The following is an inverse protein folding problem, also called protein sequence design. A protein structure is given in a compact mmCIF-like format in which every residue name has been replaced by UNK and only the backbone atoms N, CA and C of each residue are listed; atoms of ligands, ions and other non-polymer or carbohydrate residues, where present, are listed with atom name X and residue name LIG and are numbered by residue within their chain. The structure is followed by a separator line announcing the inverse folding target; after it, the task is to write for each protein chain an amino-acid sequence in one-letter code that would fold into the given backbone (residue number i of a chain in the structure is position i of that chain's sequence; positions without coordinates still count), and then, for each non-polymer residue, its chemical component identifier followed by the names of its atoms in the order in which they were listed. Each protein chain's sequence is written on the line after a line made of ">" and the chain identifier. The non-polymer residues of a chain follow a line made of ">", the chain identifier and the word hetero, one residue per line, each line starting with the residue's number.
data_IF_570255370518
#
_entry.id   IF_570255370518
#
_cell.length_a   1.000
_cell.length_b   1.000
_cell.length_c   1.000
_cell.angle_alpha   90.00
_cell.angle_beta   90.00
_cell.angle_gamma   90.00
#
_symmetry.space_group_name_H-M   'P 1'
#
loop_
_entity.id
_entity.type
_entity.pdbx_description
1 polymer ?
#
# COMPACT_ATOMS: atom_id res chain seq x y z
N UNK A 1 -6.69 -5.01 -2.51
CA UNK A 1 -7.12 -4.29 -1.91
C UNK A 1 -7.42 -4.49 -0.45
N UNK A 2 -6.72 -3.70 0.90
CA UNK A 2 -7.52 -4.12 2.06
C UNK A 2 -7.92 -3.31 3.05
N UNK A 3 -9.47 -3.53 2.86
CA UNK A 3 -10.52 -2.47 3.21
C UNK A 3 -10.29 -2.67 4.58
N UNK A 4 -10.25 -1.53 5.47
CA UNK A 4 -10.38 -1.20 6.58
C UNK A 4 -11.70 -0.11 7.25
N UNK A 5 -12.73 -1.00 7.77
CA UNK A 5 -13.72 -0.52 8.89
C UNK A 5 -13.40 0.82 9.83
N UNK A 6 -13.53 1.89 9.72
CA UNK A 6 -13.73 2.98 10.78
C UNK A 6 -14.85 3.51 11.02
N UNK A 7 -15.04 3.06 12.41
CA UNK A 7 -16.12 3.61 13.44
C UNK A 7 -15.49 4.37 14.38
N UNK A 8 -15.59 5.49 14.00
CA UNK A 8 -14.29 6.87 14.64
C UNK A 8 -13.12 6.57 15.37
N UNK A 9 -12.86 4.82 15.25
CA UNK A 9 -11.34 4.12 15.52
C UNK A 9 -11.46 2.80 14.36
N UNK A 10 -9.95 2.16 14.03
CA UNK A 10 -10.01 0.83 13.43
C UNK A 10 -11.04 0.10 14.15
N UNK A 11 -11.70 -0.65 13.59
CA UNK A 11 -12.67 -2.04 13.65
C UNK A 11 -11.37 -3.23 13.00
N UNK A 12 -11.33 -3.93 14.26
CA UNK A 12 -10.15 -5.27 14.33
C UNK A 12 -10.95 -6.49 14.26
N UNK A 13 -12.35 -6.47 14.74
CA UNK A 13 -13.28 -7.71 14.49
C UNK A 13 -14.43 -7.56 13.80
N UNK A 14 -14.30 -8.39 12.93
CA UNK A 14 -15.60 -8.72 11.69
C UNK A 14 -16.88 -8.54 11.96
N UNK A 15 -17.47 -9.13 13.54
CA UNK A 15 -18.59 -9.18 14.31
C UNK A 15 -18.83 -8.42 15.31
N UNK A 16 -18.07 -7.16 14.98
CA UNK A 16 -18.85 -5.63 16.50
C UNK A 16 -19.82 -5.45 15.64
N UNK A 17 -20.53 -5.67 16.79
CA UNK A 17 -21.63 -4.89 16.51
C UNK A 17 -21.99 -3.48 16.51
N UNK A 18 -22.40 -2.81 15.80
CA UNK A 18 -22.21 -1.54 15.27
C UNK A 18 -24.28 -0.45 15.98
N UNK A 19 -23.99 0.73 15.48
CA UNK A 19 -25.56 1.20 15.88
C UNK A 19 -26.01 1.31 14.00
N UNK A 20 -27.40 1.48 14.09
CA UNK A 20 -27.66 1.36 13.08
C UNK A 20 -27.76 2.97 12.30
N UNK A 21 -27.18 4.06 12.64
CA UNK A 21 -27.02 5.21 12.69
C UNK A 21 -25.75 5.56 12.79
N UNK A 22 -24.86 4.47 12.96
CA UNK A 22 -23.43 4.88 13.10
C UNK A 22 -22.95 5.48 11.86
N UNK A 23 -21.85 5.85 11.45
CA UNK A 23 -21.20 6.31 10.86
C UNK A 23 -20.02 5.59 9.89
N UNK A 24 -19.78 4.85 9.31
CA UNK A 24 -18.89 3.71 8.95
C UNK A 24 -18.26 4.96 7.59
N UNK A 25 -16.79 4.55 7.70
CA UNK A 25 -16.05 4.86 6.77
C UNK A 25 -14.96 3.86 6.73
N UNK A 26 -14.24 4.09 5.44
CA UNK A 26 -13.25 3.03 4.21
C UNK A 26 -12.01 4.10 4.84
N UNK A 27 -10.93 3.38 5.32
CA UNK A 27 -9.45 3.46 4.95
C UNK A 27 -9.19 4.48 3.95
N UNK A 28 -8.81 5.35 3.73
CA UNK A 28 -8.19 5.83 2.52
C UNK A 28 -7.58 4.86 1.84
N UNK A 29 -6.99 5.38 0.60
CA UNK A 29 -6.42 4.08 -0.17
C UNK A 29 -4.60 3.83 -0.17
N UNK A 30 -3.98 3.05 -0.20
CA UNK A 30 -2.74 3.50 -0.17
C UNK A 30 -2.35 3.73 -0.81
N UNK A 31 -0.66 4.46 -1.04
CA UNK A 31 -0.13 5.14 -2.39
C UNK A 31 0.32 4.19 -3.31
N UNK A 32 0.13 2.65 -3.69
CA UNK A 32 0.19 1.60 -4.09
C UNK A 32 -0.81 0.56 -3.73
N UNK A 33 -0.57 -0.30 -4.76
CA UNK A 33 -2.00 -1.40 -5.09
C UNK A 33 -1.94 -2.21 -4.46
N UNK A 34 -0.40 -2.36 -3.54
CA UNK A 34 -0.91 -3.31 -2.36
C UNK A 34 -0.09 -2.72 -1.54
N UNK A 35 -0.51 -3.14 -0.01
CA UNK A 35 1.08 -3.02 1.32
C UNK A 35 2.21 -3.30 0.89
N UNK A 36 2.68 -4.04 0.14
CA UNK A 36 4.10 -4.24 -0.60
C UNK A 36 5.09 -3.35 -1.09
N UNK A 37 4.32 -1.75 -1.39
CA UNK A 37 4.69 -0.93 -2.10
C UNK A 37 5.51 -0.04 -0.66
N UNK A 38 4.87 0.38 0.18
CA UNK A 38 5.22 0.58 1.33
C UNK A 38 6.33 0.19 1.93
N UNK A 39 6.48 -1.10 2.18
CA UNK A 39 7.60 -2.10 2.73
C UNK A 39 9.06 -1.24 1.65
N UNK A 40 8.70 -1.66 0.34
CA UNK A 40 9.90 -0.85 -0.68
C UNK A 40 10.13 0.47 -1.13
N UNK A 41 9.29 1.31 -0.68
CA UNK A 41 9.74 2.58 -0.50
C UNK A 41 10.21 3.11 1.12
N UNK A 42 9.57 2.25 2.23
CA UNK A 42 10.48 2.22 3.31
C UNK A 42 12.17 1.95 3.47
N UNK A 43 12.35 1.14 2.63
CA UNK A 43 13.63 -0.09 2.08
C UNK A 43 14.73 1.26 1.27
N UNK A 44 14.02 2.06 -0.12
CA UNK A 44 14.55 3.06 -0.56
C UNK A 44 14.79 3.93 0.17
N UNK A 45 14.29 4.39 0.61
CA UNK A 45 14.67 5.28 1.46
C UNK A 45 15.76 5.48 2.52
N UNK A 46 15.47 4.24 3.66
CA UNK A 46 16.30 4.00 4.53
C UNK A 46 17.62 3.63 4.20
N UNK A 47 17.91 3.11 3.00
CA UNK A 47 19.14 2.38 2.51
C UNK A 47 19.28 3.33 1.35
N UNK A 48 18.70 4.79 0.89
CA UNK A 48 19.56 6.20 0.25
C UNK A 48 19.63 5.37 -1.48
N UNK A 49 18.61 4.26 -1.76
CA UNK A 49 18.25 4.00 -3.31
C UNK A 49 17.38 4.81 -4.11
N UNK A 50 17.70 5.03 -4.76
CA UNK A 50 16.74 5.67 -6.38
C UNK A 50 17.07 4.71 -7.20
N UNK A 51 16.32 4.17 -8.03
CA UNK A 51 15.08 3.34 -8.72
C UNK A 51 15.49 4.27 -10.15
N UNK A 52 15.38 6.11 -10.03
CA UNK A 52 15.32 6.85 -11.35
C UNK A 52 15.99 6.38 -12.01
N UNK A 53 15.59 5.82 -13.59
CA UNK A 53 16.00 5.98 -15.20
C UNK A 53 16.75 4.52 -14.90
N UNK A 54 16.26 3.53 -13.98
CA UNK A 54 17.00 2.37 -13.61
C UNK A 54 16.00 1.20 -14.32
N UNK A 55 16.38 0.02 -14.77
CA UNK A 55 15.46 -1.41 -15.10
C UNK A 55 15.70 -1.54 -13.83
N UNK A 56 14.69 -2.28 -13.67
CA UNK A 56 14.29 -3.05 -12.40
C UNK A 56 13.57 -4.33 -12.50
N UNK A 57 14.06 -5.37 -11.79
CA UNK A 57 13.19 -6.33 -12.03
C UNK A 57 12.33 -6.88 -10.30
N UNK A 58 11.33 -7.10 -10.44
CA UNK A 58 10.58 -7.28 -9.72
C UNK A 58 10.17 -8.63 -9.29
N UNK A 59 10.59 -9.77 -8.59
CA UNK A 59 11.25 -10.86 -8.02
C UNK A 59 10.09 -11.25 -7.60
N UNK A 60 8.89 -12.14 -7.83
CA UNK A 60 7.80 -12.63 -6.84
C UNK A 60 6.60 -11.42 -6.94
N UNK A 61 6.84 -10.64 -8.05
CA UNK A 61 5.43 -9.41 -8.34
C UNK A 61 4.31 -10.22 -7.82
N UNK A 62 3.39 -10.15 -6.75
CA UNK A 62 1.94 -10.75 -6.81
C UNK A 62 1.39 -9.65 -7.53
N UNK A 63 0.28 -8.77 -6.75
CA UNK A 63 -0.78 -7.72 -7.12
C UNK A 63 0.15 -6.50 -7.46
N UNK A 64 1.51 -6.42 -7.80
CA UNK A 64 2.49 -5.30 -8.13
C UNK A 64 2.82 -4.25 -7.68
N UNK A 65 2.33 -4.71 -6.14
CA UNK A 65 2.64 -3.21 -4.93
C UNK A 65 4.54 -3.03 -5.50
N UNK A 66 5.32 -3.81 -5.64
CA UNK A 66 7.14 -2.94 -5.77
C UNK A 66 7.30 -2.58 -6.86
N UNK A 67 6.37 -3.33 -7.90
CA UNK A 67 6.45 -2.93 -9.28
C UNK A 67 5.85 -1.67 -9.41
N UNK A 68 4.21 -1.38 -8.72
CA UNK A 68 3.95 0.01 -8.51
C UNK A 68 4.98 1.37 -8.52
N UNK A 69 5.86 1.04 -6.78
CA UNK A 69 6.50 1.69 -5.73
C UNK A 69 7.58 2.18 -6.98
N UNK A 70 8.24 1.39 -7.87
CA UNK A 70 9.63 0.91 -8.47
C UNK A 70 9.27 2.30 -9.74
N UNK A 71 8.18 1.85 -10.05
CA UNK A 71 7.90 3.07 -11.32
C UNK A 71 6.95 4.36 -10.59
N UNK A 72 6.74 4.71 -10.03
CA UNK A 72 6.40 5.91 -9.33
C UNK A 72 7.57 6.71 -8.80
N UNK A 73 8.30 5.83 -7.99
CA UNK A 73 9.56 6.21 -8.22
C UNK A 73 11.08 6.35 -9.11
N UNK A 74 10.19 6.55 -10.51
CA UNK A 74 10.86 6.55 -11.71
C UNK A 74 11.92 5.59 -12.23
N UNK A 75 11.77 4.43 -12.29
CA UNK A 75 12.62 3.18 -12.81
C UNK A 75 11.76 3.52 -14.54
N UNK A 76 12.80 3.10 -15.39
CA UNK A 76 12.66 3.42 -16.45
C UNK A 76 11.71 2.64 -17.32
N UNK A 77 12.20 1.01 -16.09
CA UNK A 77 11.29 -0.30 -16.79
C UNK A 77 11.34 -1.10 -15.44
N UNK A 78 10.44 -2.17 -15.34
CA UNK A 78 10.70 -2.76 -13.95
C UNK A 78 9.70 -4.43 -14.65
#
# INVERSE_FOLDING_TARGET
>A
MVLSLLIGKKVIKPGKLVDINQEIQLKKNFPYVSRGGIKLEAALNKFSISPKGKTCADIGSSVGGFTDCLLKHGASRV
#
